data_IF_895265176983
#
_entry.id   IF_895265176983
#
_cell.length_a   1.000
_cell.length_b   1.000
_cell.length_c   1.000
_cell.angle_alpha   90.00
_cell.angle_beta   90.00
_cell.angle_gamma   90.00
#
_symmetry.space_group_name_H-M   'P 1'
#
loop_
_entity.id
_entity.type
_entity.pdbx_description
1 polymer ?
#
# COMPACT_ATOMS: atom_id res chain seq x y z
N UNK A 1 27.64 28.66 39.05
CA UNK A 1 27.30 27.60 38.50
C UNK A 1 25.87 27.84 38.52
N UNK A 2 25.18 28.09 37.22
CA UNK A 2 23.66 27.83 37.23
C UNK A 2 23.60 27.63 36.01
N UNK A 3 22.82 25.91 35.22
CA UNK A 3 22.83 25.56 34.03
C UNK A 3 21.83 26.08 33.03
N UNK A 4 22.81 26.55 31.96
CA UNK A 4 21.83 26.02 30.99
C UNK A 4 20.53 25.49 30.73
N UNK A 5 19.11 25.41 30.54
CA UNK A 5 17.86 24.65 30.13
C UNK A 5 17.73 25.12 28.85
N UNK A 6 17.96 25.02 27.53
CA UNK A 6 17.47 25.59 26.47
C UNK A 6 16.18 24.33 26.32
N UNK A 7 15.38 24.54 26.18
CA UNK A 7 14.33 23.80 25.29
C UNK A 7 13.83 23.95 24.26
N UNK A 8 14.58 23.27 23.22
CA UNK A 8 14.22 23.26 22.25
C UNK A 8 12.62 22.65 21.98
N UNK A 9 11.86 23.40 21.32
CA UNK A 9 10.37 23.71 20.92
C UNK A 9 10.73 23.31 19.39
N UNK A 10 10.78 21.70 19.27
CA UNK A 10 10.56 20.80 18.14
C UNK A 10 9.26 21.59 17.72
N UNK A 11 8.58 22.54 16.58
CA UNK A 11 7.91 22.79 16.00
C UNK A 11 8.09 21.78 15.03
N UNK A 12 6.62 21.28 15.00
CA UNK A 12 5.45 20.59 14.21
C UNK A 12 5.71 21.44 13.08
N UNK A 13 6.28 21.52 12.06
CA UNK A 13 6.35 21.84 10.69
C UNK A 13 5.26 20.83 9.58
N UNK A 14 3.40 21.15 9.98
CA UNK A 14 2.94 20.48 9.15
C UNK A 14 3.17 20.77 7.89
N UNK A 15 3.83 20.09 7.27
CA UNK A 15 4.18 19.86 5.83
C UNK A 15 2.87 19.77 5.63
N UNK A 16 1.95 20.45 5.03
CA UNK A 16 1.09 20.43 3.69
C UNK A 16 1.60 19.58 2.68
N UNK A 17 1.18 18.09 2.77
CA UNK A 17 1.70 17.53 1.31
C UNK A 17 0.77 18.22 0.24
N UNK A 18 1.44 18.58 -0.74
CA UNK A 18 0.72 19.19 -1.81
C UNK A 18 -0.43 18.39 -2.28
N UNK A 19 -1.51 18.87 -2.14
CA UNK A 19 -2.72 18.05 -2.41
C UNK A 19 -2.82 18.03 -3.70
N UNK A 20 -2.64 17.35 -4.92
CA UNK A 20 -2.91 17.35 -6.15
C UNK A 20 -3.72 18.78 -6.32
N UNK A 21 -3.36 19.47 -7.25
CA UNK A 21 -3.94 20.59 -7.14
C UNK A 21 -5.32 20.16 -8.28
N UNK A 22 -6.25 20.54 -8.12
CA UNK A 22 -7.62 20.41 -8.53
C UNK A 22 -7.68 20.77 -10.13
N UNK A 23 -7.05 20.44 -11.09
CA UNK A 23 -7.18 21.05 -12.38
C UNK A 23 -8.30 21.88 -12.91
N UNK A 24 -8.44 23.03 -13.13
CA UNK A 24 -9.54 23.61 -13.35
C UNK A 24 -9.71 23.91 -14.75
N UNK A 25 -10.59 23.34 -15.88
CA UNK A 25 -10.87 23.10 -17.17
C UNK A 25 -11.43 23.84 -17.49
N UNK A 26 -11.13 24.82 -18.52
CA UNK A 26 -12.49 26.13 -19.88
C UNK A 26 -12.80 24.85 -20.49
N UNK A 27 -14.34 25.16 -20.81
CA UNK A 27 -14.65 23.86 -22.17
C UNK A 27 -14.02 24.71 -23.32
N UNK A 28 -13.70 23.25 -23.85
CA UNK A 28 -12.37 23.04 -24.68
C UNK A 28 -11.17 22.96 -24.58
N UNK A 29 -10.61 23.20 -23.15
CA UNK A 29 -9.10 23.10 -23.07
C UNK A 29 -9.34 21.08 -23.21
N UNK A 30 -7.43 20.67 -23.40
CA UNK A 30 -7.22 19.87 -23.64
C UNK A 30 -7.19 18.88 -22.29
N UNK A 31 -7.73 17.66 -22.10
CA UNK A 31 -7.91 16.98 -21.16
C UNK A 31 -6.71 16.23 -21.30
N UNK A 32 -5.32 15.78 -20.76
CA UNK A 32 -4.33 14.71 -20.96
C UNK A 32 -4.53 13.48 -20.50
N UNK A 33 -4.68 12.16 -21.62
CA UNK A 33 -5.03 10.65 -21.44
C UNK A 33 -3.56 10.45 -21.36
N UNK A 34 -3.08 10.08 -20.09
CA UNK A 34 -2.03 8.89 -19.87
C UNK A 34 -1.85 7.57 -19.81
N UNK A 35 -1.34 6.74 -20.89
CA UNK A 35 -1.43 5.16 -20.61
C UNK A 35 -0.21 4.68 -19.95
N UNK A 36 -0.49 3.89 -18.97
CA UNK A 36 0.05 3.26 -17.87
C UNK A 36 0.44 2.23 -17.52
N UNK A 37 -0.41 1.13 -17.49
CA UNK A 37 -0.01 -0.30 -17.56
C UNK A 37 -0.69 -1.43 -17.66
N UNK A 38 -0.26 -2.47 -18.31
CA UNK A 38 -1.13 -3.86 -18.89
C UNK A 38 -0.32 -4.80 -17.94
N UNK A 39 -1.54 -6.09 -17.68
CA UNK A 39 -1.20 -7.09 -17.19
C UNK A 39 -2.36 -7.96 -16.76
N UNK A 40 -1.76 -9.44 -16.88
CA UNK A 40 -2.91 -10.36 -16.27
C UNK A 40 -3.75 -10.36 -15.38
N UNK A 41 -5.11 -10.20 -15.42
CA UNK A 41 -6.37 -9.60 -14.17
C UNK A 41 -5.68 -10.69 -13.26
N UNK A 42 -5.63 -11.78 -13.38
CA UNK A 42 -5.60 -12.59 -12.11
C UNK A 42 -4.28 -12.46 -11.70
N UNK A 43 -3.10 -12.23 -12.08
CA UNK A 43 -2.01 -11.58 -10.90
C UNK A 43 -1.68 -10.50 -11.29
N UNK A 44 -2.12 -8.75 -10.31
CA UNK A 44 -2.12 -7.35 -10.55
C UNK A 44 -0.69 -7.51 -10.26
N UNK A 45 0.13 -7.93 -9.58
CA UNK A 45 1.55 -7.60 -9.64
C UNK A 45 2.50 -7.83 -10.72
N UNK A 46 2.20 -8.54 -11.46
CA UNK A 46 3.04 -8.70 -12.81
C UNK A 46 2.78 -7.53 -14.00
N UNK A 47 3.37 -6.44 -13.33
CA UNK A 47 2.97 -5.44 -14.71
C UNK A 47 4.07 -4.86 -15.56
N UNK A 48 3.54 -4.46 -16.91
CA UNK A 48 4.15 -4.15 -18.32
C UNK A 48 3.91 -2.57 -18.85
N UNK A 49 4.62 -2.25 -19.55
CA UNK A 49 4.22 -0.63 -19.80
C UNK A 49 3.31 -0.98 -21.12
N UNK A 50 1.87 -0.03 -20.80
CA UNK A 50 0.91 -0.48 -22.14
C UNK A 50 1.01 -0.51 -23.32
N UNK A 51 2.30 0.23 -23.96
CA UNK A 51 2.74 0.01 -25.43
C UNK A 51 4.17 -1.29 -25.47
N UNK A 52 3.87 -1.76 -24.60
CA UNK A 52 4.59 -3.59 -24.67
C UNK A 52 3.54 -4.31 -25.40
N UNK A 53 2.55 -3.90 -25.61
CA UNK A 53 1.59 -4.58 -26.33
C UNK A 53 1.57 -4.21 -28.07
N UNK A 54 1.09 -4.86 -28.95
CA UNK A 54 1.15 -4.07 -30.44
C UNK A 54 -0.29 -3.51 -30.65
N UNK A 55 -0.26 -2.54 -30.01
CA UNK A 55 -1.13 -1.40 -30.02
C UNK A 55 -1.15 -0.08 -30.58
N UNK A 56 -1.85 0.80 -31.05
CA UNK A 56 -1.98 2.00 -31.09
C UNK A 56 -0.29 3.03 -30.47
N UNK A 57 0.79 3.52 -31.24
CA UNK A 57 1.30 4.04 -30.10
C UNK A 57 2.24 5.34 -31.09
N UNK A 58 1.88 6.54 -30.94
CA UNK A 58 3.07 7.75 -30.69
C UNK A 58 4.19 7.06 -31.72
N UNK A 59 4.84 8.35 -32.88
CA UNK A 59 5.98 8.09 -33.15
C UNK A 59 7.32 8.24 -32.16
N UNK A 60 7.03 9.33 -31.24
CA UNK A 60 7.98 9.39 -30.10
C UNK A 60 7.06 9.42 -28.28
N UNK A 61 7.13 8.64 -27.76
CA UNK A 61 6.93 8.09 -26.54
C UNK A 61 7.00 9.28 -25.22
N UNK A 62 5.94 10.25 -25.24
CA UNK A 62 6.37 11.44 -24.19
C UNK A 62 6.39 10.64 -22.38
N UNK A 63 7.23 10.77 -22.12
CA UNK A 63 6.91 10.10 -20.69
C UNK A 63 6.46 11.07 -19.56
N UNK A 64 5.19 11.12 -18.68
CA UNK A 64 5.14 12.11 -17.54
C UNK A 64 6.29 11.99 -16.74
N UNK A 65 6.64 12.82 -16.07
CA UNK A 65 7.46 12.90 -14.79
C UNK A 65 6.87 12.63 -13.53
N UNK A 66 6.91 11.75 -13.38
CA UNK A 66 6.43 10.73 -11.89
C UNK A 66 6.61 11.52 -10.71
N UNK A 67 6.17 11.55 -9.44
CA UNK A 67 6.47 11.73 -8.54
C UNK A 67 7.28 9.93 -7.90
N UNK A 68 7.58 10.68 -6.57
CA UNK A 68 8.38 9.52 -5.71
C UNK A 68 7.33 8.20 -5.30
N UNK A 69 6.29 8.64 -5.15
CA UNK A 69 4.99 7.64 -4.94
C UNK A 69 4.26 6.58 -6.04
N UNK A 70 4.13 7.95 -7.16
CA UNK A 70 3.88 7.02 -8.46
C UNK A 70 4.87 6.30 -8.77
N UNK A 71 6.41 6.11 -8.98
CA UNK A 71 7.33 5.28 -8.85
C UNK A 71 7.84 4.21 -8.05
N UNK A 72 7.20 4.41 -6.88
CA UNK A 72 7.23 3.19 -5.97
C UNK A 72 5.95 2.36 -5.75
N UNK A 73 4.97 3.01 -6.56
CA UNK A 73 3.44 1.77 -6.96
C UNK A 73 3.92 1.44 -8.26
N UNK A 74 5.07 1.44 -8.87
CA UNK A 74 5.16 0.92 -10.26
C UNK A 74 4.74 1.70 -11.84
N UNK A 75 3.90 2.89 -11.47
CA UNK A 75 3.57 3.28 -12.57
C UNK A 75 4.66 3.71 -13.34
N UNK A 76 4.19 3.98 -14.91
CA UNK A 76 4.87 3.90 -16.30
C UNK A 76 3.97 4.98 -17.23
N UNK A 77 3.20 6.04 -17.20
CA UNK A 77 2.98 6.84 -17.60
C UNK A 77 3.37 7.53 -18.93
N UNK A 78 2.59 7.44 -20.05
CA UNK A 78 2.97 7.82 -20.97
C UNK A 78 2.06 8.78 -21.55
N UNK A 79 2.23 9.82 -22.45
CA UNK A 79 1.22 10.43 -23.07
C UNK A 79 0.96 9.79 -24.03
N UNK A 80 -0.44 9.59 -24.27
CA UNK A 80 -1.42 8.99 -25.54
C UNK A 80 -1.72 9.66 -26.46
N UNK A 81 -2.31 8.88 -27.84
CA UNK A 81 -2.61 9.69 -28.95
C UNK A 81 -4.51 10.00 -28.79
N UNK A 82 -4.94 10.03 -27.73
CA UNK A 82 -6.84 10.08 -27.53
C UNK A 82 -6.72 11.87 -27.74
N UNK A 83 -7.42 12.55 -28.18
CA UNK A 83 -7.42 13.61 -28.27
C UNK A 83 -8.58 14.46 -27.07
N UNK A 84 -8.89 14.59 -25.98
CA UNK A 84 -10.27 14.62 -25.52
C UNK A 84 -10.22 15.95 -24.68
N UNK A 85 -10.85 16.55 -25.10
CA UNK A 85 -11.43 18.02 -24.78
C UNK A 85 -12.42 18.15 -23.72
N UNK A 86 -12.20 18.86 -23.00
CA UNK A 86 -12.93 19.45 -21.86
C UNK A 86 -14.52 19.82 -22.21
N UNK A 87 -15.30 19.34 -21.90
CA UNK A 87 -16.94 19.56 -21.95
C UNK A 87 -17.31 19.36 -23.83
N UNK A 88 -16.38 18.71 -24.51
CA UNK A 88 -16.74 18.10 -25.87
C UNK A 88 -16.80 16.73 -25.90
N UNK A 89 -18.39 16.76 -26.46
CA UNK A 89 -18.45 15.09 -26.80
C UNK A 89 -17.89 14.89 -28.82
N UNK A 90 -17.47 13.80 -28.34
CA UNK A 90 -17.01 12.79 -29.66
C UNK A 90 -17.38 11.57 -29.77
N UNK A 91 -17.67 11.08 -31.10
CA UNK A 91 -18.45 10.18 -31.43
C UNK A 91 -17.55 9.31 -32.41
N UNK A 92 -17.18 8.24 -32.25
CA UNK A 92 -16.38 7.39 -33.07
C UNK A 92 -15.47 8.25 -33.48
N UNK A 93 -14.26 8.54 -33.24
CA UNK A 93 -13.00 9.63 -33.72
C UNK A 93 -11.95 8.58 -34.32
N UNK A 94 -11.53 8.30 -34.87
CA UNK A 94 -10.41 7.51 -35.52
C UNK A 94 -9.22 7.21 -34.76
N UNK A 95 -8.91 7.02 -33.27
CA UNK A 95 -7.27 6.88 -33.47
C UNK A 95 -6.47 6.48 -34.30
N UNK A 96 -6.32 5.37 -34.66
CA UNK A 96 -5.03 4.94 -35.63
C UNK A 96 -5.06 4.00 -36.37
N UNK A 97 -4.89 3.58 -37.11
CA UNK A 97 -5.01 2.15 -38.40
C UNK A 97 -3.71 1.06 -37.98
N UNK A 98 -3.90 0.07 -37.45
CA UNK A 98 -2.24 -0.65 -37.26
C UNK A 98 -2.75 -1.99 -38.32
N UNK A 99 -1.91 -2.50 -38.46
CA UNK A 99 -1.19 -2.90 -39.63
C UNK A 99 -0.91 -4.30 -38.72
N UNK A 100 -1.30 -5.22 -38.12
CA UNK A 100 -0.94 -6.46 -37.12
C UNK A 100 -0.34 -7.65 -38.22
N UNK A 101 0.98 -8.13 -37.72
CA UNK A 101 1.02 -9.10 -38.10
C UNK A 101 1.10 -10.66 -37.23
N UNK A 102 1.64 -11.66 -37.93
CA UNK A 102 1.11 -12.85 -37.33
C UNK A 102 1.85 -13.14 -35.98
N UNK A 103 3.23 -12.43 -35.48
CA UNK A 103 3.72 -11.93 -33.74
C UNK A 103 2.62 -11.47 -33.29
N UNK A 104 2.15 -10.46 -33.82
CA UNK A 104 1.65 -9.17 -33.23
C UNK A 104 0.28 -9.89 -32.79
N UNK A 105 -0.41 -10.62 -33.65
CA UNK A 105 -1.74 -11.65 -33.64
C UNK A 105 -1.75 -12.36 -32.23
N UNK A 106 -0.43 -13.18 -31.93
CA UNK A 106 -0.26 -14.22 -31.50
C UNK A 106 0.54 -14.10 -29.87
N UNK A 107 0.56 -12.50 -29.59
CA UNK A 107 0.73 -11.70 -28.45
C UNK A 107 -0.55 -11.11 -27.80
N UNK A 108 -1.45 -10.76 -28.67
CA UNK A 108 -2.69 -10.03 -28.24
C UNK A 108 -3.53 -11.49 -28.07
N UNK A 109 -3.24 -12.68 -28.60
CA UNK A 109 -4.51 -13.86 -28.57
C UNK A 109 -3.89 -14.71 -27.16
N UNK A 110 -2.44 -14.44 -26.99
CA UNK A 110 -1.82 -14.78 -25.37
C UNK A 110 -2.57 -13.49 -23.92
N UNK A 111 -1.93 -12.15 -24.63
CA UNK A 111 -3.11 -11.15 -23.45
C UNK A 111 -4.47 -11.71 -23.38
N UNK A 112 -4.68 -11.62 -24.41
CA UNK A 112 -6.63 -12.05 -23.85
C UNK A 112 -6.94 -12.90 -23.74
N UNK A 113 -6.23 -14.30 -23.98
CA UNK A 113 -6.20 -15.79 -23.22
C UNK A 113 -6.50 -15.24 -21.76
N UNK A 114 -5.18 -14.80 -21.56
CA UNK A 114 -4.85 -14.37 -20.07
C UNK A 114 -5.55 -13.14 -19.13
N UNK A 115 -6.32 -12.61 -19.79
CA UNK A 115 -7.84 -11.55 -19.31
C UNK A 115 -7.02 -10.44 -18.80
N UNK A 116 -5.85 -10.01 -19.69
CA UNK A 116 -5.46 -8.89 -19.54
C UNK A 116 -5.75 -7.45 -19.55
N UNK A 117 -5.73 -6.85 -18.35
CA UNK A 117 -6.40 -5.45 -18.40
C UNK A 117 -5.30 -4.54 -18.85
N UNK A 118 -5.74 -3.03 -19.10
CA UNK A 118 -5.01 -1.79 -18.85
C UNK A 118 -5.26 -1.24 -18.50
N UNK A 119 -4.36 0.02 -17.79
CA UNK A 119 -4.76 0.91 -16.98
C UNK A 119 -4.30 2.13 -17.72
N UNK A 120 -5.26 3.01 -17.96
CA UNK A 120 -5.12 4.08 -18.12
C UNK A 120 -4.92 5.36 -16.99
N UNK A 121 -4.78 6.88 -17.02
CA UNK A 121 -4.87 7.84 -15.91
C UNK A 121 -5.36 9.30 -16.74
N UNK A 122 -6.22 9.61 -16.49
CA UNK A 122 -6.80 11.24 -16.83
C UNK A 122 -7.42 11.83 -15.55
N UNK A 123 -6.61 13.19 -15.91
CA UNK A 123 -6.38 14.04 -14.21
C UNK A 123 -6.68 12.87 -13.19
N UNK A 124 -6.01 11.59 -12.79
CA UNK A 124 -5.39 11.72 -11.74
C UNK A 124 -6.59 10.23 -11.34
N UNK A 125 -7.62 9.98 -12.14
CA UNK A 125 -8.53 8.93 -12.06
C UNK A 125 -7.66 7.85 -13.34
N UNK A 126 -7.69 6.99 -12.41
CA UNK A 126 -7.63 5.31 -13.12
C UNK A 126 -8.37 4.75 -13.98
N UNK A 127 -8.47 4.46 -14.91
CA UNK A 127 -9.22 3.48 -16.15
C UNK A 127 -8.69 2.76 -16.36
N UNK A 128 -9.39 1.12 -16.21
CA UNK A 128 -9.05 0.07 -16.20
C UNK A 128 -10.25 -0.68 -17.46
N UNK A 129 -9.88 -1.09 -18.25
CA UNK A 129 -10.37 -2.25 -19.40
C UNK A 129 -9.79 -3.28 -19.44
N UNK A 130 -10.57 -4.64 -20.10
CA UNK A 130 -9.73 -5.44 -20.52
C UNK A 130 -9.51 -5.17 -22.05
N UNK A 131 -8.21 -6.34 -22.23
CA UNK A 131 -7.85 -5.33 -23.98
C UNK A 131 -8.39 -6.53 -24.79
N UNK A 132 -9.18 -7.24 -24.55
CA UNK A 132 -9.96 -8.47 -25.22
C UNK A 132 -11.24 -9.27 -24.31
N UNK A 133 -11.96 -9.47 -25.52
CA UNK A 133 -12.96 -9.93 -24.83
C UNK A 133 -12.63 -11.99 -25.18
N UNK A 134 -12.89 -12.71 -23.94
CA UNK A 134 -12.86 -14.50 -23.99
C UNK A 134 -13.93 -14.73 -23.68
N UNK A 135 -14.48 -15.51 -24.58
CA UNK A 135 -15.72 -16.91 -24.45
C UNK A 135 -15.54 -17.63 -24.21
N UNK A 136 -15.67 -18.60 -23.14
CA UNK A 136 -15.41 -19.96 -23.20
C UNK A 136 -16.73 -20.43 -23.10
N UNK A 137 -17.06 -21.32 -24.20
CA UNK A 137 -18.37 -22.33 -24.52
C UNK A 137 -17.58 -23.48 -24.54
N UNK A 138 -18.72 -24.47 -23.68
CA UNK A 138 -18.83 -25.81 -23.90
C UNK A 138 -17.79 -26.96 -23.03
N UNK A 139 -18.48 -27.48 -22.14
CA UNK A 139 -17.65 -29.03 -21.37
C UNK A 139 -16.84 -29.72 -22.52
N UNK A 140 -17.50 -30.12 -23.68
CA UNK A 140 -17.02 -31.20 -24.36
C UNK A 140 -17.31 -30.12 -26.09
N UNK A 141 -17.07 -30.45 -27.06
CA UNK A 141 -15.15 -29.41 -27.33
C UNK A 141 -15.31 -28.22 -26.63
N UNK A 142 -14.14 -27.98 -26.20
CA UNK A 142 -13.73 -26.55 -25.05
C UNK A 142 -13.78 -25.50 -26.89
N UNK A 143 -14.29 -24.57 -27.07
CA UNK A 143 -14.00 -23.74 -27.75
C UNK A 143 -13.92 -22.47 -27.51
N UNK A 144 -12.51 -21.45 -27.48
CA UNK A 144 -12.46 -20.20 -26.94
C UNK A 144 -12.88 -19.42 -27.93
N UNK A 145 -13.72 -18.14 -28.03
CA UNK A 145 -13.66 -17.24 -28.93
C UNK A 145 -12.77 -16.59 -28.43
N UNK A 146 -11.85 -15.74 -29.28
CA UNK A 146 -11.38 -14.66 -29.12
C UNK A 146 -11.43 -13.26 -29.33
N UNK A 147 -11.83 -12.21 -28.75
CA UNK A 147 -12.03 -11.23 -29.86
C UNK A 147 -11.26 -9.72 -29.03
N UNK A 148 -11.14 -8.90 -30.02
CA UNK A 148 -10.33 -7.61 -29.90
C UNK A 148 -11.34 -6.35 -29.66
N UNK A 149 -11.02 -5.67 -28.14
CA UNK A 149 -11.97 -3.96 -28.57
C UNK A 149 -11.23 -3.48 -29.35
N UNK A 150 -11.90 -3.38 -30.42
CA UNK A 150 -10.87 -2.11 -31.45
C UNK A 150 -12.24 -0.27 -30.85
N UNK A 151 -12.86 -0.01 -30.30
CA UNK A 151 -14.05 0.85 -29.82
C UNK A 151 -13.67 1.14 -28.46
N UNK A 152 -12.77 1.93 -27.86
CA UNK A 152 -13.44 2.86 -26.40
C UNK A 152 -14.26 3.79 -26.20
N UNK A 153 -15.32 3.33 -25.75
CA UNK A 153 -15.74 4.44 -25.16
C UNK A 153 -15.54 5.24 -23.45
N UNK A 154 -15.31 6.48 -23.90
CA UNK A 154 -14.95 7.23 -22.19
C UNK A 154 -16.04 7.91 -21.95
N UNK A 155 -16.58 7.50 -20.70
CA UNK A 155 -17.42 8.47 -20.08
C UNK A 155 -16.72 8.75 -18.98
N UNK A 156 -17.01 10.92 -19.00
CA UNK A 156 -16.45 11.64 -18.44
C UNK A 156 -17.34 12.49 -17.22
N UNK A 157 -17.73 12.19 -16.39
CA UNK A 157 -18.37 13.32 -15.29
C UNK A 157 -17.67 13.95 -14.51
N UNK A 158 -18.45 15.41 -14.39
CA UNK A 158 -17.77 16.83 -14.78
C UNK A 158 -18.72 17.46 -13.18
N UNK A 159 -17.98 18.17 -12.41
CA UNK A 159 -18.92 19.40 -11.52
C UNK A 159 -18.61 20.27 -11.91
N UNK A 160 -19.06 21.47 -11.67
CA UNK A 160 -18.66 22.93 -12.56
C UNK A 160 -17.55 22.59 -13.79
N UNK A 161 -16.16 23.12 -13.57
CA UNK A 161 -14.81 22.70 -14.61
C UNK A 161 -13.62 21.97 -13.82
N UNK A 162 -14.51 21.12 -13.36
CA UNK A 162 -13.29 19.72 -12.84
C UNK A 162 -13.97 18.84 -13.10
N UNK A 163 -13.33 17.29 -13.04
CA UNK A 163 -13.90 16.18 -13.68
C UNK A 163 -13.96 15.54 -11.86
N UNK A 164 -15.12 15.05 -11.64
CA UNK A 164 -14.68 14.23 -10.73
C UNK A 164 -15.30 12.48 -10.92
N UNK A 165 -15.30 11.91 -12.16
CA UNK A 165 -15.36 10.61 -12.05
C UNK A 165 -15.19 10.63 -13.93
N UNK A 166 -14.26 9.19 -13.92
CA UNK A 166 -13.84 8.76 -15.19
C UNK A 166 -13.85 7.70 -15.63
N UNK A 167 -14.86 6.99 -16.73
CA UNK A 167 -14.70 5.43 -16.91
C UNK A 167 -14.68 5.66 -18.28
N UNK A 168 -13.83 3.95 -18.39
CA UNK A 168 -14.09 3.65 -19.75
C UNK A 168 -14.79 2.22 -20.44
N UNK A 169 -15.28 2.35 -21.25
CA UNK A 169 -16.52 0.77 -21.79
C UNK A 169 -16.25 0.71 -22.88
N UNK A 170 -16.51 -0.57 -23.14
CA UNK A 170 -16.49 -1.36 -24.85
C UNK A 170 -17.91 -1.74 -24.64
N UNK A 171 -18.77 -2.03 -23.87
CA UNK A 171 -19.94 -2.69 -23.99
C UNK A 171 -20.74 -2.51 -25.34
N UNK A 172 -20.94 -1.14 -26.14
CA UNK A 172 -21.67 -1.04 -27.05
C UNK A 172 -20.85 -1.39 -28.95
N UNK A 173 -19.66 -2.22 -28.15
CA UNK A 173 -18.33 -2.40 -29.22
C UNK A 173 -18.93 -3.72 -29.54
N UNK A 174 -18.47 -4.34 -30.84
CA UNK A 174 -18.67 -5.84 -31.48
C UNK A 174 -17.21 -5.74 -31.39
N UNK A 175 -16.69 -6.86 -30.62
CA UNK A 175 -15.57 -7.43 -30.53
C UNK A 175 -14.72 -7.82 -31.77
N UNK A 176 -13.74 -7.67 -32.07
CA UNK A 176 -13.22 -8.29 -33.29
C UNK A 176 -12.20 -9.75 -33.12
N UNK A 177 -13.12 -10.59 -34.10
CA UNK A 177 -12.99 -11.97 -33.23
C UNK A 177 -10.90 -12.27 -34.03
N UNK A 178 -10.50 -12.73 -33.47
CA UNK A 178 -9.16 -13.42 -33.33
C UNK A 178 -8.77 -14.78 -34.14
N UNK A 179 -10.16 -15.48 -34.03
CA UNK A 179 -9.63 -17.29 -34.37
C UNK A 179 -9.77 -17.12 -35.54
N UNK A 180 -10.28 -16.51 -37.12
CA UNK A 180 -9.90 -16.80 -38.19
C UNK A 180 -8.61 -16.47 -38.93
N UNK A 181 -7.93 -15.51 -38.54
CA UNK A 181 -6.89 -14.59 -38.91
C UNK A 181 -5.62 -15.46 -38.83
N UNK A 182 -5.01 -15.83 -39.68
CA UNK A 182 -3.46 -16.50 -40.12
C UNK A 182 -2.96 -15.86 -40.47
N UNK A 183 -2.91 -14.01 -41.14
CA UNK A 183 -2.25 -13.83 -41.86
C UNK A 183 -2.17 -12.29 -41.84
N UNK A 184 -1.93 -11.01 -42.36
CA UNK A 184 -1.57 -9.61 -42.00
C UNK A 184 -3.11 -9.31 -41.97
N UNK A 185 -3.52 -8.30 -40.50
CA UNK A 185 -4.67 -8.02 -40.80
C UNK A 185 -4.63 -6.21 -40.29
N UNK A 186 -5.65 -5.52 -40.76
CA UNK A 186 -5.38 -4.19 -40.65
C UNK A 186 -6.67 -3.96 -40.28
N UNK A 187 -6.45 -3.36 -39.06
CA UNK A 187 -7.54 -2.96 -37.49
C UNK A 187 -7.34 -1.24 -37.21
N UNK A 188 -9.05 -0.98 -37.66
CA UNK A 188 -8.67 0.71 -37.35
C UNK A 188 -9.14 0.68 -35.88
N UNK A 189 -8.32 1.20 -34.86
CA UNK A 189 -8.93 1.59 -33.50
C UNK A 189 -9.95 3.24 -33.38
N UNK A 190 -10.66 2.86 -32.52
CA UNK A 190 -11.65 4.07 -32.79
C UNK A 190 -12.05 4.33 -31.28
N UNK A 191 -12.07 5.92 -30.70
CA UNK A 191 -12.72 6.39 -29.57
C UNK A 191 -14.15 6.78 -29.39
N UNK A 192 -14.58 7.29 -28.35
CA UNK A 192 -16.07 7.82 -28.16
C UNK A 192 -15.63 8.48 -26.79
N UNK A 193 -15.91 9.98 -26.39
CA UNK A 193 -16.16 10.75 -25.36
C UNK A 193 -17.44 11.17 -25.43
N UNK A 194 -18.54 10.84 -23.93
CA UNK A 194 -19.44 11.69 -23.66
C UNK A 194 -19.15 12.26 -22.06
N UNK A 195 -19.58 13.58 -22.38
CA UNK A 195 -19.31 14.19 -20.90
C UNK A 195 -21.12 14.24 -20.09
N UNK A 196 -20.91 14.40 -19.12
CA UNK A 196 -21.96 14.18 -17.96
C UNK A 196 -21.87 14.75 -16.71
N UNK A 197 -23.03 15.88 -16.47
CA UNK A 197 -22.85 17.05 -15.35
C UNK A 197 -22.90 15.78 -14.25
N UNK A 198 -22.44 16.31 -13.13
CA UNK A 198 -22.67 15.09 -12.19
C UNK A 198 -23.16 16.28 -11.07
N UNK A 199 -23.72 15.75 -9.99
CA UNK A 199 -24.06 16.28 -8.85
C UNK A 199 -23.18 15.99 -7.83
N UNK A 200 -22.35 15.84 -7.97
CA UNK A 200 -21.26 15.13 -7.31
C UNK A 200 -20.32 16.51 -6.82
N UNK A 201 -19.72 16.87 -5.81
CA UNK A 201 -18.95 18.21 -5.39
C UNK A 201 -17.72 17.05 -5.58
N UNK A 202 -16.15 18.05 -5.92
CA UNK A 202 -15.17 17.51 -6.30
C UNK A 202 -14.56 17.02 -5.16
N UNK A 203 -14.86 17.25 -3.67
CA UNK A 203 -14.35 16.91 -2.90
C UNK A 203 -15.17 15.41 -2.43
N UNK A 204 -16.09 15.27 -2.55
CA UNK A 204 -16.40 14.16 -2.52
C UNK A 204 -15.71 12.66 -3.37
N UNK A 205 -15.44 13.34 -4.91
CA UNK A 205 -14.51 12.53 -6.16
C UNK A 205 -13.70 10.86 -5.32
N UNK A 206 -13.21 11.57 -4.11
CA UNK A 206 -12.62 10.05 -3.84
C UNK A 206 -13.50 9.06 -3.10
N UNK A 207 -14.76 9.29 -2.63
CA UNK A 207 -15.52 8.38 -2.38
C UNK A 207 -16.37 7.35 -3.53
N UNK A 208 -16.39 8.08 -4.43
CA UNK A 208 -17.20 7.69 -5.29
C UNK A 208 -15.94 7.08 -6.36
N UNK A 209 -14.81 7.37 -6.18
CA UNK A 209 -13.61 6.52 -7.14
C UNK A 209 -13.75 4.62 -6.15
N UNK A 210 -13.59 5.03 -4.42
CA UNK A 210 -13.34 3.77 -3.77
C UNK A 210 -14.93 2.50 -4.15
N UNK A 211 -15.50 3.22 -4.32
CA UNK A 211 -16.88 2.20 -4.58
C UNK A 211 -16.90 1.83 -6.07
N UNK A 212 -16.49 2.40 -7.28
CA UNK A 212 -16.24 1.73 -8.73
C UNK A 212 -14.96 1.25 -8.84
N UNK A 213 -14.05 0.63 -7.62
CA UNK A 213 -12.81 -0.37 -7.62
C UNK A 213 -13.48 -0.99 -8.85
N UNK A 214 -11.96 -1.40 -9.92
CA UNK A 214 -12.02 -2.23 -10.66
C UNK A 214 -11.76 -4.13 -10.04
N UNK A 215 -10.85 -3.74 -9.38
CA UNK A 215 -10.64 -5.20 -8.64
C UNK A 215 -11.68 -5.16 -7.03
N UNK A 216 -11.80 -6.67 -7.21
CA UNK A 216 -12.89 -6.59 -6.22
C UNK A 216 -12.34 -6.46 -4.55
N UNK A 217 -12.68 -5.71 -3.75
CA UNK A 217 -12.36 -5.43 -2.46
C UNK A 217 -11.89 -6.76 -1.99
N UNK A 218 -11.91 -7.60 -2.46
CA UNK A 218 -11.83 -9.35 -1.62
C UNK A 218 -10.35 -9.69 -2.15
N UNK A 219 -9.35 -8.88 -1.77
CA UNK A 219 -8.19 -9.21 -1.80
C UNK A 219 -8.27 -8.88 -0.63
N UNK A 220 -8.74 -9.48 0.33
CA UNK A 220 -8.53 -9.92 1.59
C UNK A 220 -7.26 -9.90 2.30
N UNK A 221 -6.27 -8.81 2.77
CA UNK A 221 -5.95 -9.01 3.46
C UNK A 221 -5.80 -9.95 4.31
N UNK A 222 -4.96 -10.73 4.13
CA UNK A 222 -4.43 -12.54 4.85
C UNK A 222 -4.25 -11.81 6.43
N UNK A 223 -5.49 -11.79 7.11
CA UNK A 223 -5.70 -11.40 8.25
C UNK A 223 -5.64 -12.09 9.19
N UNK A 224 -5.43 -13.85 8.46
CA UNK A 224 -4.91 -14.74 9.24
C UNK A 224 -3.32 -14.96 9.65
N UNK A 225 -2.20 -13.97 8.31
CA UNK A 225 -1.02 -13.63 8.71
C UNK A 225 -0.36 -12.95 9.53
N UNK A 226 -1.66 -11.94 9.03
CA UNK A 226 -0.82 -9.98 9.77
C UNK A 226 -1.35 -11.17 11.54
N UNK A 227 -2.43 -11.72 12.38
CA UNK A 227 -2.75 -12.14 13.44
C UNK A 227 -1.53 -13.13 13.90
N UNK A 228 -1.09 -13.84 13.13
CA UNK A 228 -0.55 -15.16 13.13
C UNK A 228 1.06 -14.32 13.74
N UNK A 229 1.39 -13.33 12.76
CA UNK A 229 2.53 -12.65 13.39
C UNK A 229 2.14 -12.02 14.34
N UNK A 230 1.29 -11.21 14.87
CA UNK A 230 1.19 -10.35 16.14
C UNK A 230 0.74 -11.38 17.29
N UNK A 231 0.56 -12.51 17.35
CA UNK A 231 0.97 -13.56 18.15
C UNK A 231 1.68 -14.13 18.62
N UNK A 232 2.96 -14.21 17.51
CA UNK A 232 4.10 -14.91 17.45
C UNK A 232 5.52 -13.64 18.14
N UNK A 233 4.71 -11.98 17.83
CA UNK A 233 5.68 -11.25 18.58
C UNK A 233 5.31 -10.97 20.01
N UNK A 234 4.06 -11.17 20.34
CA UNK A 234 3.31 -10.88 21.65
C UNK A 234 3.62 -12.20 22.93
N UNK A 235 4.20 -13.52 22.33
CA UNK A 235 4.66 -14.80 22.47
C UNK A 235 6.15 -14.47 22.76
N UNK A 236 7.02 -14.36 22.43
CA UNK A 236 8.67 -13.98 22.15
C UNK A 236 9.03 -12.71 23.16
N UNK A 237 7.68 -11.89 22.91
CA UNK A 237 8.18 -10.55 23.93
C UNK A 237 8.03 -10.91 25.62
N UNK A 238 6.48 -11.53 25.73
CA UNK A 238 6.33 -12.26 26.91
C UNK A 238 7.22 -13.19 27.91
N UNK A 239 8.20 -14.23 27.04
CA UNK A 239 8.97 -15.07 26.87
C UNK A 239 10.01 -14.02 27.92
N UNK A 240 10.87 -13.13 27.12
CA UNK A 240 12.01 -12.26 27.18
C UNK A 240 11.59 -11.57 28.57
N UNK A 241 10.09 -10.50 28.82
CA UNK A 241 9.78 -10.28 30.20
C UNK A 241 9.94 -11.46 31.54
N UNK A 242 9.19 -12.33 31.21
CA UNK A 242 9.83 -13.68 32.10
C UNK A 242 11.00 -13.95 32.08
N UNK A 243 12.38 -14.27 31.20
CA UNK A 243 13.26 -14.25 31.80
C UNK A 243 13.89 -13.07 32.62
N UNK A 244 14.19 -11.98 31.97
CA UNK A 244 13.93 -11.03 32.78
C UNK A 244 14.31 -10.70 33.88
N UNK A 245 12.25 -11.07 33.82
CA UNK A 245 11.71 -10.92 35.50
C UNK A 245 12.43 -11.92 36.52
N UNK A 246 12.47 -13.60 35.67
CA UNK A 246 13.46 -14.21 36.60
C UNK A 246 15.00 -13.66 36.78
N UNK A 247 15.70 -13.16 36.29
CA UNK A 247 17.14 -12.59 36.30
C UNK A 247 16.99 -11.68 37.52
N UNK A 248 16.06 -10.56 36.98
CA UNK A 248 15.94 -9.48 38.15
C UNK A 248 15.72 -9.57 39.38
N UNK A 249 15.26 -10.56 39.69
CA UNK A 249 14.48 -11.44 40.86
C UNK A 249 15.61 -12.14 41.69
N UNK A 250 16.26 -13.08 40.91
CA UNK A 250 17.37 -13.71 41.31
C UNK A 250 18.60 -12.56 41.97
N UNK A 251 18.34 -11.73 41.07
CA UNK A 251 20.01 -10.58 41.43
C UNK A 251 19.43 -9.85 42.37
N UNK A 252 18.42 -8.92 42.50
CA UNK A 252 17.82 -8.36 44.19
C UNK A 252 17.94 -9.39 45.28
N UNK A 253 17.88 -11.08 44.86
CA UNK A 253 17.93 -11.85 45.61
C UNK A 253 19.08 -11.84 46.68
N UNK A 254 20.08 -11.55 46.03
CA UNK A 254 21.95 -11.41 46.11
C UNK A 254 22.18 -10.64 46.64
N UNK A 255 21.72 -9.27 46.37
CA UNK A 255 22.23 -7.68 46.91
C UNK A 255 21.95 -7.35 48.38
N UNK A 256 21.00 -8.22 49.01
CA UNK A 256 20.53 -8.13 50.86
C UNK A 256 21.88 -8.44 51.49
N UNK A 257 22.63 -9.77 50.96
CA UNK A 257 23.53 -10.30 51.15
C UNK A 257 24.98 -9.65 51.51
N UNK A 258 25.25 -8.34 51.36
CA UNK A 258 26.35 -7.82 51.93
C UNK A 258 25.88 -7.18 53.30
N UNK A 259 26.08 -7.57 54.52
CA UNK A 259 25.71 -6.60 55.48
C UNK A 259 26.76 -5.50 55.76
N UNK A 260 26.50 -4.21 54.70
CA UNK A 260 27.03 -3.04 55.25
C UNK A 260 26.92 -2.77 56.87
N UNK A 261 28.12 -2.94 57.46
CA UNK A 261 28.81 -2.45 58.37
C UNK A 261 27.95 -1.87 59.09
N UNK A 262 27.31 -1.42 60.35
CA UNK A 262 26.92 0.12 60.86
C UNK A 262 28.16 0.72 61.45
N UNK A 263 28.59 1.54 60.90
CA UNK A 263 29.46 2.79 61.12
C UNK A 263 28.23 3.86 61.54
N UNK A 264 27.70 3.57 62.48
CA UNK A 264 26.67 4.54 63.31
C UNK A 264 27.99 4.99 64.42
N UNK A 265 28.37 6.33 63.98
CA UNK A 265 28.41 7.26 64.80
C UNK A 265 28.07 7.30 66.68
N UNK A 266 28.79 7.22 67.40
CA UNK A 266 28.48 7.41 68.68
C UNK A 266 29.15 8.10 69.49
N UNK A 267 28.97 9.36 69.26
CA UNK A 267 29.39 10.81 70.57
C UNK A 267 30.83 10.44 71.14
N UNK A 268 31.47 12.24 70.45
CA UNK A 268 32.26 12.98 71.29
C UNK A 268 31.16 13.44 72.30
N UNK A 269 31.78 12.74 73.59
CA UNK A 269 31.60 13.32 74.97
C UNK A 269 32.91 13.13 75.85
N UNK A 270 33.41 13.55 76.44
CA UNK A 270 34.70 13.38 77.56
C UNK A 270 33.96 12.86 79.05
N UNK A 271 35.29 11.71 79.49
CA UNK A 271 35.49 12.05 80.34
C UNK A 271 36.55 11.10 80.94
N UNK A 272 37.77 11.16 81.84
CA UNK A 272 39.28 10.53 81.59
C UNK A 272 38.63 9.24 82.93
N UNK A 273 39.84 8.37 82.79
CA UNK A 273 39.76 6.98 83.46
C UNK A 273 39.61 6.65 85.21
N UNK A 274 38.89 6.26 85.79
CA UNK A 274 38.72 5.60 87.36
C UNK A 274 39.05 3.78 87.03
N UNK A 275 40.23 3.88 87.67
CA UNK A 275 40.86 2.86 88.48
C UNK A 275 39.76 1.50 88.55
N UNK A 276 40.21 0.05 88.43
CA UNK A 276 39.78 -1.06 88.06
C UNK A 276 39.45 -1.33 90.25
N UNK A 277 38.68 -2.42 90.28
CA UNK A 277 38.34 -3.10 91.50
C UNK A 277 38.38 -4.40 90.94
N UNK A 278 38.98 -5.56 91.63
CA UNK A 278 39.15 -6.97 91.34
C UNK A 278 38.04 -8.02 91.35
N UNK A 279 38.59 -9.02 90.59
CA UNK A 279 37.46 -9.95 90.76
C UNK A 279 37.20 -10.76 91.57
N UNK A 280 35.95 -11.14 92.37
CA UNK A 280 35.30 -12.56 92.87
C UNK A 280 35.50 -13.48 91.61
N UNK A 281 35.36 -15.02 93.04
CA UNK A 281 35.72 -15.94 92.44
C UNK A 281 34.90 -16.79 91.27
N UNK A 282 35.47 -17.74 90.55
CA UNK A 282 34.42 -18.63 90.43
C UNK A 282 33.99 -20.02 91.29
N UNK A 283 32.72 -20.32 91.46
CA UNK A 283 32.76 -21.73 91.99
C UNK A 283 31.77 -22.23 91.28
N UNK A 284 32.28 -23.39 90.67
CA UNK A 284 31.90 -24.27 90.30
C UNK A 284 31.49 -25.30 91.39
N UNK A 285 30.37 -25.91 91.17
CA UNK A 285 30.39 -27.53 91.73
C UNK A 285 28.41 -27.40 91.56
N UNK A 286 28.17 -28.33 90.26
CA UNK A 286 27.94 -29.64 90.66
C UNK A 286 27.11 -29.83 91.75
N UNK A 287 25.75 -30.36 91.67
CA UNK A 287 25.01 -31.76 91.97
C UNK A 287 23.89 -31.51 91.60
N UNK A 288 23.24 -32.90 91.11
CA UNK A 288 21.76 -33.20 91.22
C UNK A 288 21.73 -34.21 92.56
N UNK A 289 20.63 -34.19 92.93
CA UNK A 289 19.75 -35.69 93.65
C UNK A 289 18.78 -35.91 93.15
N UNK A 290 19.05 -37.20 93.06
CA UNK A 290 17.66 -38.29 92.75
C UNK A 290 16.14 -38.55 93.20
N UNK A 291 15.54 -38.97 92.38
CA UNK A 291 14.16 -39.81 92.29
C UNK A 291 14.12 -40.06 93.64
N UNK A 292 12.76 -40.26 94.23
CA UNK A 292 12.13 -41.11 94.73
C UNK A 292 10.42 -40.70 95.41
N UNK A 293 9.70 -41.06 94.66
CA UNK A 293 8.35 -42.10 95.60
C UNK A 293 7.35 -41.70 94.02
#
# INVERSE_FOLDING_TARGET
MATCVRVVLLGLLTVGIPSSSSEHFKVGDPVPVYVNKVGPYHNPHETYHYYSLPVCRPQSIEHKRLSLGEVLDGDRMALSTYEVKFGQDEESKVLCELSLERRDLDHLRRAVEELYYYEFVMDDIPLRGFVGYLEETGFLPHSHKLGLWTHLHFTIEYNDNQIVFANVSTKDSKPLSLDDVSGKLLVKHFYSVKWYLSPLPYEKRGERLRDKAFFPKTLEIHWLSVINSIVLVFLLTGFVVIILMRVLKNDFAKVRWEPFVPLCCCSFFQLPPLPFPPPPPTLNASNKPWKSY
#
